data_IF_415174267367
#
_entry.id   IF_415174267367
#
_cell.length_a   1.000
_cell.length_b   1.000
_cell.length_c   1.000
_cell.angle_alpha   90.00
_cell.angle_beta   90.00
_cell.angle_gamma   90.00
#
_symmetry.space_group_name_H-M   'P 1'
#
loop_
_entity.id
_entity.type
_entity.pdbx_description
1 polymer ?
#
# COMPACT_ATOMS: atom_id res chain seq x y z
N UNK A 1 3.49 25.46 -10.28
CA UNK A 1 4.26 24.16 -9.78
C UNK A 1 3.00 24.02 -8.72
N UNK A 2 2.07 23.29 -8.54
CA UNK A 2 0.99 23.09 -7.63
C UNK A 2 0.61 21.50 -7.16
N UNK A 3 1.60 21.05 -7.62
CA UNK A 3 1.60 19.28 -6.88
C UNK A 3 3.51 19.15 -6.66
N UNK A 4 3.53 18.21 -5.93
CA UNK A 4 4.93 17.38 -5.40
C UNK A 4 5.71 17.59 -6.81
N UNK A 5 7.10 17.93 -6.75
CA UNK A 5 7.69 17.41 -7.76
C UNK A 5 8.01 15.95 -8.11
N UNK A 6 7.91 15.31 -7.30
CA UNK A 6 8.14 13.49 -7.27
C UNK A 6 7.31 13.21 -6.19
N UNK A 7 6.61 11.78 -6.47
CA UNK A 7 5.76 11.28 -5.57
C UNK A 7 6.23 9.53 -5.94
N UNK A 8 6.85 9.53 -4.66
CA UNK A 8 7.18 7.89 -4.85
C UNK A 8 6.23 7.13 -3.72
N UNK A 9 6.11 5.90 -4.42
CA UNK A 9 4.99 4.83 -3.45
C UNK A 9 6.11 3.96 -3.31
N UNK A 10 5.74 3.29 -2.20
CA UNK A 10 6.62 1.52 -1.41
C UNK A 10 5.16 0.89 -0.77
N UNK A 11 4.87 -0.14 -1.57
CA UNK A 11 3.97 -1.49 -0.34
C UNK A 11 5.37 -1.64 0.66
N UNK A 12 4.68 -1.49 2.04
CA UNK A 12 5.62 -2.54 3.04
C UNK A 12 6.15 -3.60 2.20
N UNK A 13 7.37 -4.33 2.94
CA UNK A 13 8.43 -5.21 2.87
C UNK A 13 7.12 -6.52 3.44
N UNK A 14 7.55 -8.06 3.22
CA UNK A 14 6.95 -9.03 3.54
C UNK A 14 6.76 -8.99 5.36
N UNK A 15 5.20 -9.26 5.54
CA UNK A 15 4.74 -9.05 7.03
C UNK A 15 4.77 -10.62 7.02
N UNK A 16 4.74 -11.00 8.44
CA UNK A 16 4.04 -12.10 8.91
C UNK A 16 2.78 -12.49 8.55
N UNK A 17 1.59 -11.91 8.25
CA UNK A 17 0.33 -11.93 7.59
C UNK A 17 0.75 -12.55 6.24
N UNK A 18 1.82 -11.73 5.37
CA UNK A 18 1.92 -12.15 3.89
C UNK A 18 2.36 -13.60 4.27
N UNK A 19 3.10 -13.73 4.80
CA UNK A 19 3.57 -15.68 5.15
C UNK A 19 2.47 -16.56 5.58
N UNK A 20 1.48 -16.52 6.21
CA UNK A 20 0.77 -17.19 6.42
C UNK A 20 -0.46 -17.39 5.36
N UNK A 21 -1.01 -16.16 5.07
CA UNK A 21 -2.16 -15.55 4.01
C UNK A 21 -1.56 -15.86 2.80
N UNK A 22 -0.66 -16.26 2.26
CA UNK A 22 -0.13 -16.49 1.22
C UNK A 22 -0.57 -15.75 -0.17
N UNK A 23 -1.48 -15.73 -1.19
CA UNK A 23 -2.62 -15.28 -2.38
C UNK A 23 -3.66 -15.38 -1.82
N UNK A 24 -4.43 -16.04 -0.67
CA UNK A 24 -5.76 -16.82 -0.62
C UNK A 24 -6.83 -15.00 0.40
N UNK A 25 -7.63 -15.39 -0.15
CA UNK A 25 -8.99 -14.21 0.31
C UNK A 25 -8.90 -14.57 2.13
N UNK A 26 -8.89 -16.10 2.21
CA UNK A 26 -8.98 -16.41 3.42
C UNK A 26 -8.09 -17.03 4.08
N UNK A 27 -7.88 -17.64 5.60
CA UNK A 27 -6.88 -18.56 5.69
C UNK A 27 -7.20 -20.11 5.66
N UNK A 28 -6.51 -20.66 5.44
CA UNK A 28 -6.75 -22.34 5.20
C UNK A 28 -7.03 -22.56 6.51
N UNK A 29 -6.56 -22.42 7.57
CA UNK A 29 -6.95 -23.67 8.63
C UNK A 29 -6.38 -22.43 9.92
N UNK A 30 -7.16 -23.30 11.02
CA UNK A 30 -6.93 -22.47 12.23
C UNK A 30 -4.76 -22.60 12.40
N UNK A 31 -4.29 -24.03 12.28
CA UNK A 31 -2.52 -24.01 12.17
C UNK A 31 -2.26 -23.49 11.45
N UNK A 32 -2.05 -22.93 10.12
CA UNK A 32 -1.70 -21.56 9.37
C UNK A 32 -1.93 -20.22 9.55
N UNK A 33 -2.93 -19.41 10.62
CA UNK A 33 -3.33 -18.53 11.38
C UNK A 33 -2.46 -18.22 12.65
N UNK A 34 -2.05 -19.78 13.37
CA UNK A 34 -1.83 -19.41 14.73
C UNK A 34 -0.66 -18.31 15.32
N UNK A 35 0.38 -17.94 14.33
CA UNK A 35 1.00 -17.28 15.04
C UNK A 35 0.66 -15.64 14.65
N UNK A 36 -0.44 -15.54 14.12
CA UNK A 36 -1.32 -14.14 14.24
C UNK A 36 -2.21 -13.83 14.50
N UNK A 37 -2.98 -15.04 14.96
CA UNK A 37 -4.39 -15.36 15.50
C UNK A 37 -4.52 -14.00 16.55
N UNK A 38 -6.21 -13.30 16.27
CA UNK A 38 -6.10 -12.28 17.46
C UNK A 38 -5.29 -11.13 17.68
N UNK A 39 -4.14 -11.11 16.55
CA UNK A 39 -3.26 -9.78 16.70
C UNK A 39 -3.85 -8.70 15.92
N UNK A 40 -4.44 -7.78 16.10
CA UNK A 40 -4.86 -6.31 15.77
C UNK A 40 -4.26 -6.36 13.86
N UNK A 41 -4.48 -6.01 13.43
CA UNK A 41 -3.75 -5.86 11.22
C UNK A 41 -3.05 -4.58 11.90
N UNK A 42 -3.21 -3.87 12.79
CA UNK A 42 -2.01 -2.56 12.62
C UNK A 42 -0.99 -2.69 13.70
N UNK A 43 -0.89 -3.99 14.25
CA UNK A 43 0.27 -4.46 14.99
C UNK A 43 0.66 -5.46 14.34
N UNK A 44 0.80 -6.05 13.13
CA UNK A 44 1.66 -7.33 12.55
C UNK A 44 2.38 -6.74 11.95
N UNK A 45 4.05 -7.36 12.29
CA UNK A 45 5.15 -6.76 12.02
C UNK A 45 5.74 -7.09 10.44
N UNK A 46 6.78 -6.69 10.14
CA UNK A 46 7.81 -7.40 9.05
C UNK A 46 8.41 -8.51 9.69
N UNK A 47 8.47 -9.42 8.49
CA UNK A 47 9.20 -10.76 8.86
C UNK A 47 10.82 -10.20 8.45
N UNK A 48 12.31 -10.89 8.91
CA UNK A 48 13.35 -10.72 9.13
C UNK A 48 13.43 -10.67 7.26
N UNK A 49 12.81 -11.23 6.28
CA UNK A 49 12.89 -10.90 4.66
C UNK A 49 12.67 -9.75 4.39
N UNK A 50 11.29 -9.04 4.92
CA UNK A 50 10.65 -8.40 4.79
C UNK A 50 11.70 -6.79 5.22
N UNK A 51 12.35 -7.04 6.69
CA UNK A 51 13.44 -5.93 6.63
C UNK A 51 14.82 -5.93 6.01
N UNK A 52 14.75 -6.76 5.18
CA UNK A 52 16.00 -7.25 4.37
C UNK A 52 15.36 -6.21 3.19
N UNK A 53 14.45 -6.70 2.81
CA UNK A 53 13.60 -6.55 1.09
C UNK A 53 13.43 -4.64 1.48
N UNK A 54 12.86 -4.06 2.50
CA UNK A 54 12.89 -2.93 3.05
C UNK A 54 14.44 -1.94 2.86
N UNK A 55 15.41 -2.68 3.75
CA UNK A 55 17.05 -2.18 3.70
C UNK A 55 17.39 -2.04 2.27
N UNK A 56 17.54 -3.04 1.15
CA UNK A 56 17.80 -2.86 0.24
C UNK A 56 17.18 -2.01 -1.36
N UNK A 57 15.81 -1.89 -0.47
CA UNK A 57 15.28 -0.82 -1.43
C UNK A 57 15.43 0.52 -1.14
N UNK A 58 15.53 0.82 0.25
CA UNK A 58 16.06 1.87 0.66
C UNK A 58 17.54 3.06 0.26
N UNK A 59 18.90 1.74 -0.33
CA UNK A 59 19.52 2.50 -1.30
C UNK A 59 19.59 2.24 -2.39
N UNK A 60 18.40 1.52 -2.75
CA UNK A 60 18.62 1.95 -4.46
C UNK A 60 17.39 3.24 -4.56
N UNK A 61 16.45 3.63 -3.70
CA UNK A 61 15.86 4.84 -3.48
C UNK A 61 16.80 6.23 -3.42
N UNK A 62 17.75 5.89 -2.69
CA UNK A 62 18.87 6.43 -2.22
C UNK A 62 19.56 7.12 -3.57
N UNK A 63 19.88 6.59 -4.18
CA UNK A 63 20.65 6.34 -5.44
C UNK A 63 19.83 6.39 -6.60
N UNK A 64 18.70 6.86 -6.51
CA UNK A 64 17.73 6.67 -7.94
C UNK A 64 16.87 8.27 -7.71
N UNK A 65 16.59 8.53 -6.73
CA UNK A 65 16.03 9.87 -6.26
C UNK A 65 16.08 10.88 -5.34
N UNK A 66 17.35 10.25 -4.35
CA UNK A 66 18.04 11.17 -3.53
C UNK A 66 16.99 11.38 -2.74
N UNK A 67 17.09 12.46 -1.66
CA UNK A 67 16.70 12.72 -0.41
C UNK A 67 14.96 12.80 -0.44
N UNK A 68 14.15 13.18 0.47
CA UNK A 68 12.82 13.02 0.56
C UNK A 68 12.49 14.42 1.25
N UNK A 69 11.92 15.12 0.89
CA UNK A 69 11.16 16.76 1.75
C UNK A 69 10.10 15.45 3.04
N UNK A 70 9.05 15.14 2.32
CA UNK A 70 7.87 14.35 3.48
C UNK A 70 7.92 12.97 3.52
N UNK A 71 7.22 12.31 4.11
CA UNK A 71 7.57 10.92 4.19
C UNK A 71 6.33 10.29 4.81
N UNK A 72 5.04 9.87 4.74
CA UNK A 72 4.52 9.41 4.77
C UNK A 72 4.23 7.87 5.03
N UNK A 73 3.45 7.38 6.26
CA UNK A 73 3.42 5.81 6.25
C UNK A 73 1.89 6.18 6.97
N UNK A 74 1.21 4.98 6.81
CA UNK A 74 -0.22 4.56 7.03
C UNK A 74 -0.27 4.22 9.07
N UNK A 75 0.68 4.07 9.76
CA UNK A 75 0.53 3.87 10.87
C UNK A 75 0.61 2.49 11.27
N UNK A 76 0.22 1.75 10.41
CA UNK A 76 0.47 0.27 10.35
C UNK A 76 1.99 -0.19 11.09
N UNK A 77 2.29 -0.82 11.82
CA UNK A 77 3.87 -1.29 12.51
C UNK A 77 4.47 -1.77 11.39
N UNK A 78 4.17 -2.79 10.35
CA UNK A 78 4.79 -3.18 9.22
C UNK A 78 5.33 -1.55 8.20
N UNK A 79 4.52 -0.95 8.27
CA UNK A 79 4.99 0.56 7.25
C UNK A 79 5.43 1.34 8.36
N UNK A 80 5.62 1.14 9.29
CA UNK A 80 6.82 1.85 10.10
C UNK A 80 7.92 1.09 9.76
N UNK A 81 7.88 0.08 10.23
CA UNK A 81 9.38 -1.18 10.18
C UNK A 81 9.78 -0.90 8.45
N UNK A 82 8.49 -0.93 8.17
CA UNK A 82 9.49 -0.32 6.36
C UNK A 82 9.98 0.49 6.14
N UNK A 83 9.42 1.71 6.81
CA UNK A 83 10.21 3.38 6.39
C UNK A 83 11.49 3.17 7.07
N UNK A 84 11.61 3.05 8.58
CA UNK A 84 12.47 2.87 9.14
C UNK A 84 13.84 2.20 8.33
N UNK A 85 13.60 0.65 7.83
CA UNK A 85 14.56 0.53 6.95
C UNK A 85 14.49 0.77 5.33
N UNK A 86 13.99 1.24 5.09
CA UNK A 86 14.67 2.41 3.67
C UNK A 86 15.00 3.69 4.51
N UNK A 87 14.60 4.35 5.19
CA UNK A 87 15.09 5.40 5.62
C UNK A 87 16.72 5.32 6.53
N UNK A 88 17.12 3.85 6.72
CA UNK A 88 18.38 3.80 7.62
C UNK A 88 19.52 3.84 6.55
N UNK A 89 19.31 3.64 4.87
CA UNK A 89 20.52 4.32 4.09
C UNK A 89 20.48 5.41 3.96
N UNK A 90 19.83 6.67 4.34
CA UNK A 90 19.94 8.35 4.22
C UNK A 90 21.34 8.41 5.69
N UNK A 91 21.86 8.91 5.48
CA UNK A 91 22.72 10.12 6.19
C UNK A 91 22.08 10.48 7.33
N UNK A 92 22.75 10.49 8.65
CA UNK A 92 21.74 11.43 9.77
C UNK A 92 21.16 13.29 9.57
N UNK A 93 22.14 13.69 8.67
CA UNK A 93 21.57 14.75 8.30
C UNK A 93 20.72 15.12 7.46
N UNK A 94 20.80 13.88 6.29
CA UNK A 94 19.49 14.25 5.63
C UNK A 94 18.13 13.90 6.08
N UNK A 95 18.32 12.56 6.84
CA UNK A 95 16.90 12.24 7.69
C UNK A 95 16.15 13.47 8.66
N UNK A 96 17.25 13.95 9.24
CA UNK A 96 16.80 15.00 9.81
C UNK A 96 16.03 16.08 9.66
N UNK A 97 16.11 16.26 7.72
CA UNK A 97 15.77 17.07 7.12
C UNK A 97 14.26 16.77 6.76
N UNK A 98 13.96 15.64 6.55
CA UNK A 98 13.01 14.69 6.25
C UNK A 98 11.53 15.22 7.59
N UNK A 99 10.72 15.42 7.00
CA UNK A 99 9.43 15.53 7.79
C UNK A 99 8.17 14.57 7.91
N UNK A 100 8.28 13.17 8.77
CA UNK A 100 7.72 12.55 8.83
C UNK A 100 6.41 12.30 9.59
N UNK A 101 5.36 11.68 8.63
CA UNK A 101 3.75 11.93 9.43
C UNK A 101 3.29 10.96 8.91
N UNK A 102 2.61 9.82 9.88
CA UNK A 102 1.73 9.18 9.55
C UNK A 102 0.41 9.83 9.01
N UNK A 103 -0.30 8.50 7.86
CA UNK A 103 -1.97 9.67 7.47
C UNK A 103 -2.83 8.42 7.67
N UNK A 104 -3.85 8.38 8.16
CA UNK A 104 -4.89 7.26 8.16
C UNK A 104 -5.43 6.71 6.69
N UNK A 105 -5.51 8.04 6.19
CA UNK A 105 -6.45 7.72 4.47
C UNK A 105 -5.36 6.66 3.64
N UNK A 106 -4.21 6.20 3.99
CA UNK A 106 -3.29 5.54 3.19
C UNK A 106 -2.91 4.06 4.44
N UNK A 107 -4.06 3.91 4.90
CA UNK A 107 -3.80 2.61 5.68
C UNK A 107 -4.37 1.50 4.76
N UNK A 108 -4.40 0.18 4.85
CA UNK A 108 -4.81 -0.84 4.25
C UNK A 108 -6.46 -0.98 4.06
N UNK A 109 -6.87 -1.46 3.24
CA UNK A 109 -8.20 -1.99 2.97
C UNK A 109 -8.67 -2.72 4.08
N UNK A 110 -9.78 -2.34 4.66
CA UNK A 110 -10.28 -3.13 5.99
C UNK A 110 -11.17 -3.98 5.52
N UNK A 111 -10.74 -5.49 6.08
CA UNK A 111 -10.86 -6.48 5.41
C UNK A 111 -12.52 -7.13 6.51
N UNK A 112 -12.83 -6.09 7.65
CA UNK A 112 -13.79 -6.35 8.44
C UNK A 112 -13.96 -7.67 8.95
N UNK A 113 -15.18 -8.07 9.39
CA UNK A 113 -15.43 -9.47 9.97
C UNK A 113 -14.52 -10.60 9.19
N UNK A 114 -14.22 -10.31 8.27
CA UNK A 114 -13.80 -11.41 7.06
C UNK A 114 -11.91 -11.43 7.53
N UNK A 115 -11.71 -10.70 8.24
CA UNK A 115 -10.23 -10.17 8.41
C UNK A 115 -9.55 -11.32 8.89
N UNK A 116 -9.73 -12.12 9.78
CA UNK A 116 -9.13 -13.06 10.83
C UNK A 116 -10.13 -14.38 10.86
N UNK A 117 -10.50 -14.65 9.53
CA UNK A 117 -11.41 -16.18 9.68
C UNK A 117 -10.29 -16.71 8.43
N UNK A 118 -10.58 -18.43 8.94
CA UNK A 118 -11.07 -19.40 7.78
C UNK A 118 -11.85 -19.32 6.85
N UNK A 119 -11.37 -19.81 5.15
CA UNK A 119 -12.30 -20.39 4.40
C UNK A 119 -14.06 -20.92 5.06
N UNK A 120 -13.59 -22.14 5.54
CA UNK A 120 -14.57 -22.80 6.78
C UNK A 120 -15.11 -21.70 7.65
N UNK A 121 -14.54 -21.03 8.61
CA UNK A 121 -15.91 -20.08 8.88
C UNK A 121 -16.04 -18.87 8.63
N UNK A 122 -15.52 -18.38 7.15
CA UNK A 122 -15.95 -17.64 6.16
C UNK A 122 -17.11 -18.39 5.58
N UNK A 123 -17.27 -19.41 5.09
CA UNK A 123 -18.05 -19.58 4.32
C UNK A 123 -19.74 -20.16 5.41
N UNK A 124 -19.44 -20.30 6.49
CA UNK A 124 -20.18 -20.94 7.89
C UNK A 124 -20.90 -19.45 7.81
N UNK A 125 -19.96 -18.29 8.29
CA UNK A 125 -20.49 -16.92 8.65
C UNK A 125 -21.71 -16.25 7.52
N UNK A 126 -21.39 -16.85 6.10
CA UNK A 126 -21.31 -15.47 5.09
C UNK A 126 -21.45 -16.18 3.82
N UNK A 127 -22.73 -17.33 4.29
CA UNK A 127 -22.99 -18.44 2.93
C UNK A 127 -23.04 -17.85 1.70
N UNK A 128 -23.80 -16.58 1.86
CA UNK A 128 -23.77 -15.87 0.37
C UNK A 128 -22.83 -14.63 -0.30
N UNK A 129 -21.35 -14.75 0.34
CA UNK A 129 -20.58 -13.69 -0.24
C UNK A 129 -19.99 -13.90 -1.23
N UNK A 130 -19.81 -15.56 -1.64
CA UNK A 130 -18.87 -15.75 -2.79
C UNK A 130 -20.38 -15.27 -3.70
N UNK A 131 -21.32 -15.23 -3.91
CA UNK A 131 -22.41 -14.65 -4.83
C UNK A 131 -22.14 -13.11 -5.23
N UNK A 132 -22.39 -12.89 -4.17
CA UNK A 132 -22.36 -11.45 -3.80
C UNK A 132 -21.18 -10.82 -4.82
N UNK A 133 -19.71 -11.66 -4.33
CA UNK A 133 -18.87 -10.44 -4.89
C UNK A 133 -18.46 -11.09 -6.34
N UNK A 134 -19.00 -12.10 -6.99
CA UNK A 134 -19.13 -13.05 -8.24
C UNK A 134 -20.02 -11.53 -9.10
N UNK A 135 -21.36 -11.31 -8.24
CA UNK A 135 -22.29 -10.16 -8.80
C UNK A 135 -21.92 -8.76 -8.84
N UNK A 136 -20.99 -8.23 -7.79
CA UNK A 136 -20.92 -6.56 -7.54
C UNK A 136 -19.40 -6.77 -7.93
N UNK A 137 -18.74 -7.81 -8.48
CA UNK A 137 -17.43 -7.31 -9.17
C UNK A 137 -16.76 -7.31 -7.62
N UNK A 138 -15.13 -7.11 -8.12
CA UNK A 138 -14.36 -6.80 -7.04
C UNK A 138 -13.58 -5.35 -6.77
N UNK A 139 -14.05 -4.21 -7.46
CA UNK A 139 -13.95 -2.97 -7.05
C UNK A 139 -14.75 -2.87 -6.17
N UNK A 140 -16.09 -3.26 -6.51
CA UNK A 140 -17.59 -2.10 -5.86
C UNK A 140 -18.41 -3.20 -4.79
N UNK A 141 -18.00 -4.32 -4.72
CA UNK A 141 -17.80 -5.89 -3.42
C UNK A 141 -17.01 -5.23 -2.00
N UNK A 142 -17.58 -5.20 -1.01
CA UNK A 142 -16.90 -5.46 -0.20
C UNK A 142 -17.08 -6.60 1.02
N UNK A 143 -15.94 -7.00 1.82
CA UNK A 143 -16.22 -8.02 3.03
C UNK A 143 -17.08 -7.11 3.73
N UNK A 144 -18.16 -7.97 4.93
CA UNK A 144 -19.15 -7.70 5.52
C UNK A 144 -18.16 -7.27 6.83
N UNK A 145 -18.57 -5.87 6.84
CA UNK A 145 -18.07 -4.16 7.96
C UNK A 145 -16.72 -4.04 7.23
N UNK A 146 -16.06 -3.95 6.08
CA UNK A 146 -15.12 -3.63 5.73
C UNK A 146 -15.29 -2.56 4.63
N UNK A 147 -14.41 -2.54 3.55
CA UNK A 147 -14.11 -1.26 2.54
C UNK A 147 -14.08 -2.11 1.32
N UNK A 148 -15.05 -1.46 0.13
CA UNK A 148 -14.65 -2.10 -0.76
C UNK A 148 -13.67 -1.18 -1.73
N UNK A 149 -13.18 -1.91 -2.93
CA UNK A 149 -11.99 -0.67 -3.40
C UNK A 149 -12.41 0.55 -3.70
N UNK A 150 -13.47 1.05 -4.18
CA UNK A 150 -14.03 2.13 -4.38
C UNK A 150 -14.43 3.24 -3.16
N UNK A 151 -13.93 2.52 -1.60
CA UNK A 151 -14.32 3.44 -0.68
C UNK A 151 -13.04 3.66 -0.34
N UNK A 152 -11.96 2.80 -0.58
CA UNK A 152 -10.99 3.32 -0.39
C UNK A 152 -10.36 4.17 -1.42
N UNK A 153 -10.46 4.62 -2.41
CA UNK A 153 -10.23 5.46 -3.74
C UNK A 153 -10.97 6.53 -2.84
N UNK A 154 -11.55 6.68 -3.00
CA UNK A 154 -12.78 7.82 -2.19
C UNK A 154 -11.35 8.69 -0.94
N UNK A 155 -10.91 7.78 0.22
CA UNK A 155 -10.00 8.22 1.42
C UNK A 155 -8.75 8.69 0.27
N UNK A 156 -8.09 7.67 -0.41
CA UNK A 156 -6.98 7.95 -0.83
C UNK A 156 -7.07 8.97 -2.14
N UNK A 157 -8.47 9.72 -2.95
CA UNK A 157 -8.52 10.75 -3.45
C UNK A 157 -8.19 12.03 -2.36
N UNK A 158 -9.05 11.75 -1.17
CA UNK A 158 -8.53 12.92 -0.30
C UNK A 158 -7.21 13.19 0.52
N UNK A 159 -6.58 12.09 0.44
CA UNK A 159 -5.18 12.11 0.46
C UNK A 159 -4.14 12.94 -0.71
N UNK A 160 -4.69 12.46 -1.78
CA UNK A 160 -3.34 13.20 -3.14
C UNK A 160 -4.18 14.58 -3.11
N UNK A 161 -5.11 14.97 -2.83
CA UNK A 161 -5.68 16.55 -2.53
C UNK A 161 -5.28 16.95 -1.67
N UNK A 162 -4.91 16.53 -0.52
CA UNK A 162 -4.02 17.15 0.69
C UNK A 162 -2.72 17.38 -0.11
N UNK A 163 -1.68 16.16 -0.50
CA UNK A 163 -0.05 16.38 -1.25
C UNK A 163 -0.31 17.45 -2.60
N UNK A 164 -1.18 17.46 -2.50
CA UNK A 164 -1.63 18.55 -4.05
C UNK A 164 -1.45 19.51 -3.65
N UNK A 165 -2.07 20.04 -2.88
CA UNK A 165 -2.12 21.53 -1.51
C UNK A 165 -1.27 21.53 -0.93
N UNK A 166 -0.35 21.01 0.08
CA UNK A 166 0.60 20.83 0.49
C UNK A 166 1.39 21.05 0.22
N UNK A 167 1.82 19.86 -0.68
CA UNK A 167 3.01 19.78 -0.93
C UNK A 167 3.77 19.86 -2.55
N UNK A 168 3.64 21.29 -2.67
CA UNK A 168 4.15 21.80 -4.05
C UNK A 168 5.72 21.98 -4.05
N UNK A 169 5.74 22.01 -5.38
CA UNK A 169 7.72 21.38 -5.49
C UNK A 169 8.23 20.50 -4.96
N UNK A 170 7.83 19.80 -3.83
CA UNK A 170 8.08 18.68 -3.06
C UNK A 170 8.53 17.42 -3.29
N UNK A 171 9.38 16.74 -2.68
CA UNK A 171 9.75 15.17 -3.18
C UNK A 171 8.74 14.48 -1.64
N UNK A 172 8.42 13.68 -2.13
CA UNK A 172 7.24 12.98 -1.27
C UNK A 172 7.64 11.55 -1.22
N UNK A 173 7.54 10.95 -0.43
CA UNK A 173 7.77 9.35 -0.10
C UNK A 173 6.75 9.04 0.70
N UNK A 174 5.57 7.72 0.52
CA UNK A 174 4.28 7.11 0.95
C UNK A 174 5.03 5.50 0.81
N UNK A 175 5.22 5.28 2.10
CA UNK A 175 4.48 3.48 2.57
C UNK A 175 3.61 3.41 2.90
N UNK A 176 2.81 2.16 1.59
CA UNK A 176 1.58 1.75 2.09
C UNK A 176 1.03 0.58 1.69
N UNK A 177 -0.08 0.02 1.44
CA UNK A 177 -0.13 -1.20 1.33
C UNK A 177 -0.86 -2.08 -0.17
N UNK A 178 -0.53 -2.97 -0.46
CA UNK A 178 -0.87 -3.37 -1.81
C UNK A 178 -2.25 -2.72 -2.52
N UNK A 179 -3.32 -3.09 -1.54
CA UNK A 179 -4.59 -2.80 -2.35
C UNK A 179 -4.97 -1.10 -1.94
N UNK A 180 -4.40 -0.40 -1.47
CA UNK A 180 -4.33 1.08 -1.48
C UNK A 180 -3.21 1.77 -2.27
N UNK A 181 -2.65 0.95 -2.64
CA UNK A 181 -1.24 1.25 -3.58
C UNK A 181 -2.11 1.43 -5.18
N UNK A 182 -2.57 0.33 -5.03
CA UNK A 182 -4.05 0.11 -6.70
C UNK A 182 -4.97 1.52 -6.95
N UNK A 183 -5.43 1.64 -5.81
CA UNK A 183 -6.16 2.98 -5.95
C UNK A 183 -5.54 4.01 -5.78
N UNK A 184 -4.43 4.33 -5.30
CA UNK A 184 -3.50 5.30 -5.26
C UNK A 184 -3.40 5.23 -6.83
N UNK A 185 -2.90 4.65 -7.77
CA UNK A 185 -2.53 4.46 -9.16
C UNK A 185 -4.28 4.44 -10.10
N UNK A 186 -5.02 4.12 -9.48
CA UNK A 186 -5.78 3.90 -10.29
C UNK A 186 -6.43 5.70 -10.20
N UNK A 187 -6.50 6.60 -9.10
CA UNK A 187 -6.65 7.82 -9.25
C UNK A 187 -5.94 8.22 -9.96
N UNK A 188 -4.11 8.30 -9.86
CA UNK A 188 -3.40 9.23 -10.19
C UNK A 188 -3.35 8.75 -12.10
N UNK A 189 -3.34 7.61 -12.57
CA UNK A 189 -3.28 7.34 -13.73
C UNK A 189 -4.70 7.42 -14.32
N UNK A 190 -5.36 7.60 -13.87
CA UNK A 190 -7.21 8.06 -14.25
C UNK A 190 -7.81 6.73 -14.97
N UNK A 191 -7.64 5.34 -14.61
CA UNK A 191 -8.35 4.15 -15.19
C UNK A 191 -10.13 4.38 -14.83
N UNK A 192 -10.12 3.52 -15.85
CA UNK A 192 -11.94 2.77 -16.20
C UNK A 192 -11.75 1.99 -14.71
N UNK A 193 -13.23 1.64 -15.07
CA UNK A 193 -13.34 0.74 -13.70
C UNK A 193 -12.94 -0.93 -14.33
N UNK A 194 -12.82 -1.11 -15.46
CA UNK A 194 -12.67 -2.32 -15.73
C UNK A 194 -11.17 -2.70 -16.08
N UNK A 195 -10.39 -1.19 -16.20
CA UNK A 195 -9.09 -1.67 -16.35
C UNK A 195 -8.50 -1.52 -15.26
N UNK A 196 -8.84 -0.78 -13.52
CA UNK A 196 -8.93 -1.13 -12.36
C UNK A 196 -8.84 -2.71 -11.97
N UNK A 197 -10.06 -3.07 -12.51
CA UNK A 197 -10.26 -4.71 -12.23
C UNK A 197 -9.25 -5.17 -12.51
N UNK A 198 -9.08 -5.32 -13.92
CA UNK A 198 -8.04 -6.43 -14.60
C UNK A 198 -6.65 -6.24 -14.15
N UNK A 199 -6.51 -5.09 -13.65
CA UNK A 199 -4.95 -4.87 -13.17
C UNK A 199 -4.82 -5.24 -12.04
N UNK A 200 -5.88 -5.13 -11.14
CA UNK A 200 -5.57 -5.73 -9.67
C UNK A 200 -6.17 -7.07 -9.87
N UNK A 201 -5.97 -7.91 -10.29
CA UNK A 201 -6.47 -9.22 -10.43
C UNK A 201 -5.33 -10.17 -11.43
N UNK A 202 -4.11 -9.01 -12.28
CA UNK A 202 -3.53 -9.81 -13.45
C UNK A 202 -2.34 -9.09 -12.53
N UNK A 203 -1.97 -8.10 -12.25
CA UNK A 203 -0.69 -7.48 -11.93
C UNK A 203 -0.27 -7.54 -10.35
N UNK A 204 0.80 -7.83 -10.72
CA UNK A 204 0.88 -8.09 -8.73
C UNK A 204 1.88 -6.73 -8.25
N UNK A 205 1.51 -6.58 -7.41
CA UNK A 205 2.13 -5.36 -6.38
C UNK A 205 3.36 -5.94 -4.89
N UNK A 206 4.42 -6.51 -5.66
CA UNK A 206 5.28 -7.21 -4.71
C UNK A 206 5.57 -6.40 -3.25
N UNK A 207 6.09 -7.01 -2.48
CA UNK A 207 6.38 -6.44 -1.33
C UNK A 207 7.91 -5.64 -1.62
N UNK A 208 7.78 -4.31 -0.69
CA UNK A 208 8.98 -3.39 -1.45
C UNK A 208 8.70 -2.58 -2.93
N UNK A 209 7.71 -2.71 -3.63
CA UNK A 209 7.50 -2.58 -4.56
C UNK A 209 7.54 -1.07 -5.08
N UNK A 210 7.89 -0.86 -5.76
CA UNK A 210 8.31 0.93 -6.10
C UNK A 210 7.63 1.47 -7.47
N UNK A 211 6.51 2.44 -7.00
CA UNK A 211 5.89 3.35 -8.14
C UNK A 211 6.65 4.15 -8.02
N UNK A 212 6.87 5.46 -8.90
CA UNK A 212 6.94 6.68 -9.31
C UNK A 212 6.11 7.32 -9.86
N UNK A 213 5.62 8.83 -9.70
CA UNK A 213 5.34 9.64 -10.66
C UNK A 213 6.22 11.30 -10.58
N UNK A 214 6.40 11.56 -11.44
CA UNK A 214 6.90 13.20 -11.61
C UNK A 214 5.97 14.27 -12.42
N UNK A 215 6.20 15.60 -11.52
CA UNK A 215 5.56 16.09 -11.96
C UNK A 215 5.97 16.77 -13.63
N UNK A 216 5.18 16.51 -14.41
CA UNK A 216 4.80 16.93 -16.03
C UNK A 216 4.24 18.37 -15.54
N UNK A 217 4.95 19.73 -16.08
CA UNK A 217 4.72 21.44 -16.28
C UNK A 217 4.20 21.25 -17.25
N UNK A 218 4.07 20.59 -18.74
CA UNK A 218 3.73 21.12 -19.61
C UNK A 218 1.91 20.15 -19.32
N UNK A 219 1.55 19.05 -18.79
CA UNK A 219 0.50 18.55 -18.73
C UNK A 219 0.10 18.70 -17.18
N UNK A 220 0.44 19.73 -16.69
CA UNK A 220 0.19 20.18 -15.27
C UNK A 220 -0.36 19.04 -14.57
N UNK A 221 0.13 17.87 -14.31
CA UNK A 221 0.20 16.50 -13.50
C UNK A 221 1.23 16.01 -13.59
N UNK A 222 0.69 14.86 -12.23
CA UNK A 222 1.53 13.80 -11.73
C UNK A 222 1.39 12.56 -13.53
N UNK A 223 2.94 12.22 -13.51
CA UNK A 223 3.07 11.30 -14.73
C UNK A 223 3.63 10.07 -14.41
N UNK A 224 3.29 9.03 -14.70
CA UNK A 224 3.87 7.96 -14.29
C UNK A 224 5.36 7.55 -14.78
N UNK A 225 6.63 7.43 -13.89
CA UNK A 225 7.97 7.56 -14.31
C UNK A 225 8.29 6.20 -14.28
N UNK A 226 7.84 5.12 -13.16
CA UNK A 226 8.18 3.88 -13.38
C UNK A 226 7.09 3.32 -12.48
N UNK A 227 6.50 1.65 -13.45
CA UNK A 227 5.80 1.01 -12.99
C UNK A 227 5.83 0.02 -11.51
N UNK A 228 5.56 -0.67 -10.81
CA UNK A 228 5.66 -1.26 -9.83
C UNK A 228 6.87 -1.60 -10.05
N UNK A 229 8.27 -1.75 -9.33
CA UNK A 229 9.70 -2.73 -9.49
C UNK A 229 9.75 -2.48 -8.37
N UNK A 230 10.47 -4.19 -8.10
CA UNK A 230 11.21 -4.26 -6.38
C UNK A 230 12.85 -4.11 -7.11
N UNK A 231 13.83 -3.80 -6.13
CA UNK A 231 14.99 -3.88 -6.13
C UNK A 231 16.17 -4.73 -5.37
N UNK A 232 15.43 -5.57 -4.47
CA UNK A 232 15.78 -6.50 -3.50
C UNK A 232 15.61 -8.13 -4.08
N UNK A 233 15.69 -8.12 -5.40
CA UNK A 233 15.91 -9.29 -5.96
C UNK A 233 17.09 -9.37 -6.96
#
# INVERSE_FOLDING_TARGET
MNRPALLVLVRHGQSERNVVKKKNHFYLDDESRKSIKGIPDHLIPLTDEGRRQAAVTGLALRETFGGFDRVFHSGYLRTVETMEQLLAAYPEDERAKMVIRHHLFIRERDGGHTYDMTDAEASAAFPWLQDYWSTFGPFFSRPPGGESLAQVCERVYAFLQKVSRQMAGKRVLVVSHAGTMWCLRYVLEGWSYEQAERRFNTEPMPNCAVTSYRYDEEGRRLQLEDAPRVFWK
#
